data_IF_060900045732
#
_entry.id   IF_060900045732
#
_cell.length_a   1.000
_cell.length_b   1.000
_cell.length_c   1.000
_cell.angle_alpha   90.00
_cell.angle_beta   90.00
_cell.angle_gamma   90.00
#
_symmetry.space_group_name_H-M   'P 1'
#
loop_
_entity.id
_entity.type
_entity.pdbx_description
1 polymer ?
#
# COMPACT_ATOMS: atom_id res chain seq x y z
N UNK A 1 8.27 5.57 44.53
CA UNK A 1 6.45 5.74 44.02
C UNK A 1 6.48 6.15 42.22
N UNK A 2 6.41 5.05 41.64
CA UNK A 2 6.72 4.72 40.23
C UNK A 2 5.41 5.39 39.91
N UNK A 3 5.71 6.01 38.90
CA UNK A 3 4.93 6.61 37.86
C UNK A 3 4.50 5.64 36.35
N UNK A 4 3.29 4.79 36.52
CA UNK A 4 3.19 4.36 35.25
C UNK A 4 2.89 4.55 34.54
N UNK A 5 4.12 4.44 33.16
CA UNK A 5 3.59 5.25 31.90
C UNK A 5 3.56 3.85 31.08
N UNK A 6 1.73 3.76 30.99
CA UNK A 6 0.85 3.14 30.27
C UNK A 6 0.02 3.68 29.62
N UNK A 7 -0.32 5.22 28.86
CA UNK A 7 -1.28 5.50 28.43
C UNK A 7 -1.24 5.39 27.06
N UNK A 8 -2.54 4.80 26.29
CA UNK A 8 -3.15 4.42 24.91
C UNK A 8 -2.50 5.50 24.03
N UNK A 9 -1.83 4.41 23.55
CA UNK A 9 -1.79 5.33 21.80
C UNK A 9 -2.96 4.87 20.93
N UNK A 10 -4.49 4.77 21.69
CA UNK A 10 -5.57 4.08 20.90
C UNK A 10 -6.34 5.43 21.15
N UNK A 11 -6.09 6.54 21.30
CA UNK A 11 -6.74 7.54 21.21
C UNK A 11 -7.28 8.34 20.26
N UNK A 12 -7.47 8.13 18.98
CA UNK A 12 -7.88 8.83 17.75
C UNK A 12 -9.31 8.00 17.14
N UNK A 13 -10.10 7.28 18.44
CA UNK A 13 -11.46 6.65 17.97
C UNK A 13 -12.44 7.60 17.81
N UNK A 14 -12.62 8.68 16.88
CA UNK A 14 -13.96 9.03 16.13
C UNK A 14 -14.13 9.38 14.42
N UNK A 15 -13.51 8.83 13.97
CA UNK A 15 -13.69 8.65 12.45
C UNK A 15 -13.32 8.05 11.21
N UNK A 16 -13.84 6.34 11.60
CA UNK A 16 -14.20 5.38 11.36
C UNK A 16 -15.39 4.89 10.61
N UNK A 17 -15.06 4.27 9.58
CA UNK A 17 -16.33 4.03 8.68
C UNK A 17 -17.20 3.04 8.97
N UNK A 18 -16.44 2.11 9.54
CA UNK A 18 -16.69 0.72 10.70
C UNK A 18 -15.78 0.48 11.91
N UNK A 19 -16.55 0.20 13.11
CA UNK A 19 -16.00 -0.60 14.24
C UNK A 19 -14.74 -1.02 13.66
N UNK A 20 -13.32 -1.17 13.94
CA UNK A 20 -12.57 -1.79 13.56
C UNK A 20 -11.96 -3.04 15.24
N UNK A 21 -11.96 -4.38 14.47
CA UNK A 21 -11.48 -4.94 15.60
C UNK A 21 -10.00 -4.84 15.92
N UNK A 22 -9.80 -4.35 17.13
CA UNK A 22 -8.51 -3.53 17.24
C UNK A 22 -7.95 -5.09 18.35
N UNK A 23 -6.87 -5.71 18.45
CA UNK A 23 -5.92 -6.55 19.22
C UNK A 23 -4.36 -6.48 19.00
N UNK A 24 -3.97 -6.43 20.18
CA UNK A 24 -2.02 -6.47 19.90
C UNK A 24 -1.72 -7.28 20.30
N UNK A 25 -0.34 -7.57 19.99
CA UNK A 25 0.53 -9.28 20.52
C UNK A 25 1.57 -9.20 19.97
N UNK A 26 2.59 -10.07 20.08
CA UNK A 26 3.62 -10.35 19.86
C UNK A 26 4.15 -11.57 19.33
N UNK A 27 4.58 -11.81 18.18
CA UNK A 27 5.27 -13.04 17.09
C UNK A 27 6.43 -13.07 16.94
N UNK A 28 6.96 -14.22 17.86
CA UNK A 28 8.50 -14.73 17.43
C UNK A 28 8.52 -16.06 16.86
N UNK A 29 9.64 -15.88 16.15
CA UNK A 29 10.24 -16.97 15.32
C UNK A 29 11.95 -17.05 15.44
N UNK A 30 12.23 -18.37 15.84
CA UNK A 30 13.82 -18.74 15.83
C UNK A 30 13.64 -19.22 14.78
N UNK A 31 14.49 -18.82 13.72
CA UNK A 31 14.84 -19.68 12.66
C UNK A 31 16.11 -20.00 12.63
N UNK A 32 16.47 -21.41 12.68
CA UNK A 32 17.83 -22.32 12.83
C UNK A 32 18.49 -22.43 11.52
N UNK A 33 19.38 -23.33 11.39
CA UNK A 33 20.27 -24.04 10.29
C UNK A 33 20.48 -23.33 9.54
N UNK A 34 20.96 -21.53 9.53
CA UNK A 34 21.37 -20.73 8.36
C UNK A 34 22.67 -21.26 7.89
N UNK A 35 23.19 -22.33 8.52
CA UNK A 35 24.78 -22.17 8.03
C UNK A 35 24.41 -23.22 6.18
N UNK A 36 23.48 -24.26 6.19
CA UNK A 36 23.03 -24.75 4.97
C UNK A 36 21.93 -24.28 4.29
N UNK A 37 21.42 -22.57 4.57
CA UNK A 37 20.29 -22.08 3.94
C UNK A 37 20.85 -21.61 2.92
N UNK A 38 20.82 -21.60 1.68
CA UNK A 38 21.22 -21.03 0.29
C UNK A 38 20.09 -19.68 -0.36
N UNK A 39 19.83 -19.42 1.10
CA UNK A 39 19.01 -17.85 0.64
C UNK A 39 17.89 -17.90 0.33
N UNK A 40 16.95 -19.01 -0.01
CA UNK A 40 15.70 -18.91 -0.04
C UNK A 40 14.52 -18.87 0.53
N UNK A 41 13.36 -18.42 -0.19
CA UNK A 41 12.18 -18.07 0.89
C UNK A 41 12.26 -19.11 1.83
N UNK A 42 12.01 -18.54 3.26
CA UNK A 42 12.04 -20.32 4.08
C UNK A 42 10.83 -19.25 5.12
N UNK A 43 9.62 -20.30 5.48
CA UNK A 43 8.23 -19.76 6.23
C UNK A 43 8.56 -20.48 7.90
N UNK A 44 8.21 -19.84 8.84
CA UNK A 44 7.57 -20.16 9.89
C UNK A 44 6.51 -21.20 10.25
N UNK A 45 6.91 -22.20 11.28
CA UNK A 45 4.99 -22.52 11.78
C UNK A 45 3.64 -21.20 11.51
N UNK A 46 2.57 -22.02 11.74
CA UNK A 46 1.50 -20.43 11.72
C UNK A 46 1.60 -19.95 13.31
N UNK A 47 1.79 -19.07 12.72
CA UNK A 47 1.90 -17.82 14.62
C UNK A 47 0.42 -17.17 14.33
N UNK A 48 0.23 -16.94 16.17
CA UNK A 48 -1.39 -16.53 16.25
C UNK A 48 -0.84 -15.07 16.68
N UNK A 49 -1.79 -14.17 16.61
CA UNK A 49 -2.31 -13.44 17.80
C UNK A 49 -3.96 -13.34 17.64
N UNK A 50 -4.67 -13.47 18.77
CA UNK A 50 -5.70 -13.57 18.78
C UNK A 50 -6.41 -14.70 18.06
N UNK A 51 -7.44 -14.31 17.32
CA UNK A 51 -7.77 -14.77 16.01
C UNK A 51 -7.09 -14.49 14.68
N UNK A 52 -5.60 -14.14 14.50
CA UNK A 52 -5.11 -13.50 13.34
C UNK A 52 -4.10 -14.63 13.09
N UNK A 53 -4.01 -14.76 12.04
CA UNK A 53 -2.92 -16.14 11.54
C UNK A 53 -1.74 -15.34 10.74
N UNK A 54 -0.82 -15.78 11.39
CA UNK A 54 0.70 -15.43 10.29
C UNK A 54 2.04 -16.11 10.06
N UNK A 55 2.29 -15.74 9.37
CA UNK A 55 3.69 -16.70 8.98
C UNK A 55 4.86 -15.69 8.67
N UNK A 56 6.08 -15.97 9.09
CA UNK A 56 7.22 -14.85 8.89
C UNK A 56 8.03 -15.63 8.11
N UNK A 57 8.18 -15.09 6.85
CA UNK A 57 8.57 -15.08 5.70
C UNK A 57 10.55 -14.43 6.31
N UNK A 58 11.37 -15.26 6.20
CA UNK A 58 12.87 -14.79 5.89
C UNK A 58 13.52 -14.99 4.43
N UNK A 59 14.23 -14.16 3.70
CA UNK A 59 14.95 -14.59 2.79
C UNK A 59 16.52 -13.63 2.50
N UNK A 60 17.34 -14.17 1.66
CA UNK A 60 18.52 -13.56 1.40
C UNK A 60 18.37 -12.34 0.30
N UNK A 61 18.43 -11.34 0.35
CA UNK A 61 18.17 -10.29 -0.83
C UNK A 61 19.18 -9.24 -0.56
N UNK A 62 19.59 -9.22 -2.35
CA UNK A 62 20.86 -8.33 -2.57
C UNK A 62 20.24 -7.34 -3.12
N UNK A 63 20.69 -6.05 -2.65
CA UNK A 63 20.56 -4.73 -2.83
C UNK A 63 21.59 -4.35 -2.71
N UNK A 64 21.25 -2.92 -3.74
CA UNK A 64 22.57 -1.87 -4.55
C UNK A 64 22.44 -1.13 -3.51
N UNK A 65 22.97 -0.31 -2.48
CA UNK A 65 23.48 0.37 -1.48
C UNK A 65 24.15 1.20 -2.68
N UNK A 66 24.16 3.02 -2.42
CA UNK A 66 24.58 4.08 -2.96
C UNK A 66 24.38 4.60 -1.75
N UNK A 67 25.84 4.75 -1.45
CA UNK A 67 26.18 5.99 -0.26
C UNK A 67 27.39 7.11 -0.90
N UNK A 68 27.40 8.01 -0.37
CA UNK A 68 27.98 9.31 -0.79
C UNK A 68 29.66 9.23 -1.17
N UNK A 69 29.96 7.62 -0.85
CA UNK A 69 31.32 7.07 -1.24
C UNK A 69 31.19 5.74 -1.59
N UNK A 70 30.64 5.14 -1.66
CA UNK A 70 30.37 3.45 -2.28
C UNK A 70 28.95 3.37 -2.63
N UNK A 71 29.50 2.48 -3.41
CA UNK A 71 28.51 1.82 -4.52
C UNK A 71 28.70 0.18 -4.33
N UNK A 72 27.75 -0.37 -3.80
CA UNK A 72 28.11 -1.86 -3.93
C UNK A 72 26.48 -2.63 -3.63
N UNK A 73 26.73 -4.16 -3.60
CA UNK A 73 25.50 -4.88 -3.55
C UNK A 73 25.94 -5.54 -2.42
N UNK A 74 24.86 -4.70 -1.23
CA UNK A 74 24.80 -5.82 -0.18
C UNK A 74 23.86 -7.57 0.27
N UNK A 75 24.15 -7.78 0.98
CA UNK A 75 23.32 -9.48 0.55
C UNK A 75 22.48 -9.30 2.03
N UNK A 76 21.12 -8.66 2.05
CA UNK A 76 20.61 -8.55 3.52
C UNK A 76 19.56 -9.69 4.01
N UNK A 77 19.07 -9.40 5.08
CA UNK A 77 18.04 -10.90 5.11
C UNK A 77 17.07 -9.76 5.35
N UNK A 78 15.85 -10.12 4.51
CA UNK A 78 14.99 -9.42 4.42
C UNK A 78 13.25 -10.55 4.42
N UNK A 79 12.89 -9.80 5.34
CA UNK A 79 12.01 -10.62 6.77
C UNK A 79 10.23 -9.84 6.09
N UNK A 80 9.66 -11.35 6.21
CA UNK A 80 8.53 -10.74 5.37
C UNK A 80 6.95 -11.27 6.58
N UNK A 81 6.14 -10.82 6.34
CA UNK A 81 5.54 -10.95 6.95
C UNK A 81 3.62 -11.28 6.55
N UNK A 82 3.45 -12.58 6.48
CA UNK A 82 1.96 -13.16 5.69
C UNK A 82 1.15 -13.06 6.83
N UNK A 83 -0.16 -12.47 6.38
CA UNK A 83 -1.29 -12.67 6.90
C UNK A 83 -2.16 -14.15 6.28
N UNK A 84 -2.85 -15.18 7.22
CA UNK A 84 -3.45 -15.95 6.32
C UNK A 84 -5.07 -16.18 7.07
N UNK A 85 -6.06 -15.55 5.95
CA UNK A 85 -7.19 -15.28 6.20
C UNK A 85 -7.70 -16.54 6.33
N UNK A 86 -9.01 -16.50 7.35
CA UNK A 86 -9.88 -17.43 7.30
C UNK A 86 -10.86 -17.03 5.80
N UNK A 87 -10.64 -17.99 4.95
CA UNK A 87 -11.05 -17.65 3.90
C UNK A 87 -12.50 -18.35 3.86
N UNK A 88 -13.35 -19.30 4.54
CA UNK A 88 -14.83 -19.89 5.02
C UNK A 88 -15.14 -18.90 4.89
N UNK A 89 -15.50 -17.99 4.86
CA UNK A 89 -16.86 -16.56 5.31
C UNK A 89 -16.92 -15.88 3.87
N UNK A 90 -15.98 -16.11 3.29
CA UNK A 90 -15.83 -15.24 1.64
C UNK A 90 -15.78 -13.67 1.70
N UNK A 91 -15.23 -13.03 3.22
CA UNK A 91 -15.60 -12.10 3.86
C UNK A 91 -14.87 -10.65 2.77
N UNK A 92 -15.13 -9.43 2.89
CA UNK A 92 -14.38 -8.67 1.99
C UNK A 92 -13.93 -7.73 3.47
N UNK A 93 -12.61 -7.70 3.63
CA UNK A 93 -12.08 -7.11 5.12
C UNK A 93 -10.72 -6.08 4.69
N UNK A 94 -10.03 -5.26 5.11
CA UNK A 94 -9.23 -4.79 5.23
C UNK A 94 -8.15 -4.74 6.61
N UNK A 95 -7.16 -5.63 6.50
CA UNK A 95 -6.28 -5.61 7.68
C UNK A 95 -5.56 -4.74 8.04
N UNK A 96 -4.89 -3.74 9.02
CA UNK A 96 -3.71 -2.80 9.13
C UNK A 96 -2.86 -3.64 9.92
N UNK A 97 -1.67 -3.39 9.72
CA UNK A 97 -0.76 -3.21 10.90
C UNK A 97 0.04 -2.12 11.22
N UNK A 98 0.14 -2.01 12.49
CA UNK A 98 1.42 -1.03 12.99
C UNK A 98 2.22 -1.90 13.72
N UNK A 99 3.70 -1.55 14.22
CA UNK A 99 4.15 -1.66 15.37
C UNK A 99 5.95 -1.69 15.03
N UNK A 100 6.45 -2.68 15.64
CA UNK A 100 8.02 -3.05 15.78
C UNK A 100 8.36 -4.33 15.20
N UNK A 101 9.49 -4.58 13.91
CA UNK A 101 10.40 -5.61 14.17
C UNK A 101 11.35 -5.73 15.10
N UNK A 102 11.96 -6.75 15.63
CA UNK A 102 12.88 -6.85 16.26
C UNK A 102 13.94 -8.16 15.78
N UNK A 103 14.99 -7.72 15.40
CA UNK A 103 16.42 -9.16 15.60
C UNK A 103 16.64 -8.51 17.64
N UNK A 104 16.53 -10.25 17.76
CA UNK A 104 16.86 -10.37 19.60
C UNK A 104 18.03 -10.99 19.37
N UNK A 105 19.07 -10.56 20.17
CA UNK A 105 20.41 -11.06 20.62
C UNK A 105 19.86 -12.18 21.39
N UNK A 106 20.74 -13.68 21.37
CA UNK A 106 20.32 -14.35 21.72
C UNK A 106 20.35 -14.61 23.29
N UNK A 107 21.71 -14.52 23.99
CA UNK A 107 22.16 -14.06 24.97
C UNK A 107 22.10 -12.84 26.07
N UNK A 108 21.13 -12.18 25.24
CA UNK A 108 20.93 -11.11 25.89
C UNK A 108 19.82 -10.18 25.28
N UNK A 109 18.10 -10.90 25.25
CA UNK A 109 17.31 -10.27 24.45
C UNK A 109 17.28 -8.73 24.80
N UNK A 110 17.64 -8.02 25.90
CA UNK A 110 17.56 -6.64 25.85
C UNK A 110 18.50 -5.88 24.95
N UNK A 111 18.59 -6.53 24.39
CA UNK A 111 19.55 -6.13 23.51
C UNK A 111 18.91 -6.59 21.90
N UNK A 112 18.58 -5.77 21.41
CA UNK A 112 17.92 -5.54 20.32
C UNK A 112 18.36 -4.50 18.85
N UNK A 113 17.85 -4.98 17.43
CA UNK A 113 17.96 -4.14 16.28
C UNK A 113 16.58 -3.70 15.87
N UNK A 114 15.99 -2.40 16.34
CA UNK A 114 14.59 -2.83 15.90
C UNK A 114 13.97 -1.76 14.66
N UNK A 115 13.29 -1.94 14.03
CA UNK A 115 12.75 -1.24 12.77
C UNK A 115 10.79 -0.91 13.12
N UNK A 116 10.06 0.06 12.79
CA UNK A 116 9.23 0.06 13.30
C UNK A 116 8.05 -0.32 11.36
N UNK A 117 7.23 -1.02 11.46
CA UNK A 117 6.27 -1.14 10.47
C UNK A 117 5.48 0.28 10.55
N UNK A 118 5.60 1.15 9.86
CA UNK A 118 5.34 2.56 9.41
C UNK A 118 3.95 2.20 8.47
N UNK A 119 2.77 3.50 8.63
CA UNK A 119 1.27 3.06 8.88
C UNK A 119 0.77 2.61 7.75
N UNK A 120 2.13 2.02 6.55
CA UNK A 120 1.43 1.71 5.21
C UNK A 120 0.90 -0.01 4.50
N UNK A 121 1.24 -0.76 5.93
CA UNK A 121 0.98 -2.23 6.12
C UNK A 121 -0.28 -2.69 6.09
N UNK A 122 -1.21 -2.82 4.79
CA UNK A 122 -2.01 -3.12 4.45
C UNK A 122 -2.41 -4.48 4.07
N UNK A 123 -3.56 -5.57 4.15
CA UNK A 123 -3.69 -6.36 4.07
C UNK A 123 -4.52 -6.66 3.40
N UNK A 124 -5.50 -7.34 2.02
CA UNK A 124 -6.67 -7.47 1.76
C UNK A 124 -6.78 -8.67 0.94
N UNK A 125 -7.78 -9.22 0.58
CA UNK A 125 -7.31 -10.87 -0.43
C UNK A 125 -6.44 -10.70 -1.26
N UNK A 126 -6.36 -10.06 -2.46
CA UNK A 126 -5.05 -9.98 -2.82
C UNK A 126 -3.52 -9.44 -2.49
N UNK A 127 -3.75 -8.93 -1.36
CA UNK A 127 -2.50 -8.68 -0.38
C UNK A 127 -2.51 -9.50 1.47
N UNK A 128 -1.48 -10.36 1.11
CA UNK A 128 -1.48 -11.37 2.38
C UNK A 128 0.27 -11.32 2.61
N UNK A 129 0.52 -10.34 2.44
CA UNK A 129 2.42 -10.18 2.16
C UNK A 129 2.40 -8.49 2.32
N UNK A 130 3.06 -8.59 3.81
CA UNK A 130 3.68 -6.48 3.79
C UNK A 130 4.99 -7.59 3.89
N UNK A 131 5.55 -6.71 2.33
CA UNK A 131 7.15 -6.43 1.95
C UNK A 131 7.45 -5.50 3.08
N UNK A 132 9.05 -6.01 3.79
CA UNK A 132 9.23 -4.95 4.80
C UNK A 132 10.83 -4.76 3.97
N UNK A 133 11.46 -3.43 3.58
CA UNK A 133 12.55 -3.03 3.06
C UNK A 133 13.98 -4.38 3.79
N UNK A 134 14.69 -4.73 2.78
CA UNK A 134 15.56 -5.65 3.32
C UNK A 134 16.35 -4.99 5.06
N UNK A 135 16.18 -5.84 6.02
CA UNK A 135 16.18 -5.53 7.29
C UNK A 135 17.80 -5.13 7.82
N UNK A 136 18.53 -5.80 8.10
CA UNK A 136 19.75 -5.68 8.18
C UNK A 136 20.83 -6.47 7.00
N UNK A 137 22.01 -5.68 7.05
CA UNK A 137 23.30 -7.06 6.35
C UNK A 137 23.47 -7.97 7.01
N UNK A 138 23.97 -9.22 5.97
CA UNK A 138 24.49 -10.00 6.78
C UNK A 138 25.58 -10.04 7.54
N UNK A 139 26.72 -9.49 7.44
CA UNK A 139 28.00 -9.18 7.84
C UNK A 139 27.54 -8.12 9.26
N UNK A 140 26.79 -7.52 9.20
CA UNK A 140 26.53 -6.50 10.77
C UNK A 140 25.64 -7.86 11.76
N UNK A 141 24.95 -8.77 11.45
CA UNK A 141 24.37 -9.33 11.96
C UNK A 141 25.41 -10.57 12.67
N UNK A 142 25.99 -10.91 11.35
CA UNK A 142 27.40 -11.63 12.26
C UNK A 142 28.12 -10.66 13.35
N UNK A 143 28.62 -9.73 12.79
CA UNK A 143 30.00 -8.81 13.57
C UNK A 143 28.76 -8.72 14.97
N UNK A 144 27.88 -8.08 15.13
CA UNK A 144 27.19 -7.47 16.32
C UNK A 144 26.75 -9.20 17.01
N UNK A 145 26.61 -10.29 16.64
CA UNK A 145 26.03 -11.49 17.49
C UNK A 145 24.83 -11.30 17.23
N UNK A 146 24.19 -11.01 16.49
CA UNK A 146 22.36 -12.18 16.50
C UNK A 146 22.35 -12.82 15.67
N UNK A 147 23.94 -13.64 14.81
CA UNK A 147 23.60 -14.67 14.80
C UNK A 147 24.46 -15.64 15.28
N UNK A 148 24.21 -16.39 16.18
CA UNK A 148 24.94 -17.42 16.84
C UNK A 148 23.97 -18.66 16.79
N UNK A 149 25.23 -19.58 17.00
CA UNK A 149 24.62 -21.12 16.65
C UNK A 149 23.98 -21.26 15.38
N UNK A 150 24.30 -20.57 14.45
CA UNK A 150 23.41 -20.39 13.25
C UNK A 150 21.89 -20.45 13.04
N UNK A 151 21.48 -19.73 14.08
CA UNK A 151 20.23 -19.21 13.90
C UNK A 151 20.13 -17.52 14.61
N UNK A 152 18.76 -16.91 13.95
CA UNK A 152 18.50 -15.56 14.48
C UNK A 152 17.20 -15.96 15.18
N UNK A 153 16.67 -14.95 15.32
CA UNK A 153 15.23 -14.44 16.36
C UNK A 153 14.83 -13.20 16.14
N UNK A 154 13.81 -13.33 15.18
CA UNK A 154 12.65 -12.24 14.87
C UNK A 154 11.65 -12.19 15.48
N UNK A 155 11.54 -11.16 15.91
CA UNK A 155 9.62 -10.63 16.73
C UNK A 155 9.42 -9.43 15.86
N UNK A 156 8.04 -9.84 16.09
CA UNK A 156 6.86 -8.54 15.66
C UNK A 156 6.50 -8.49 16.60
N UNK A 157 5.91 -7.31 16.94
CA UNK A 157 5.04 -6.94 18.02
C UNK A 157 4.08 -5.80 16.99
N UNK A 158 2.79 -6.18 17.38
CA UNK A 158 1.89 -5.32 15.74
C UNK A 158 0.58 -5.10 16.78
N UNK A 159 0.22 -4.19 16.73
CA UNK A 159 -0.78 -3.48 16.68
C UNK A 159 -1.79 -3.69 15.39
N UNK A 160 -2.95 -4.81 15.81
CA UNK A 160 -3.97 -5.13 14.43
C UNK A 160 -5.57 -4.45 14.33
N UNK A 161 -5.58 -3.64 13.22
CA UNK A 161 -6.86 -3.52 12.87
C UNK A 161 -7.90 -3.50 11.85
N UNK A 162 -8.24 -4.38 12.25
CA UNK A 162 -9.56 -5.47 11.23
C UNK A 162 -11.10 -4.79 10.99
N UNK A 163 -11.00 -4.47 9.82
CA UNK A 163 -12.50 -3.71 9.35
C UNK A 163 -13.07 -4.81 8.56
N UNK A 164 -14.07 -5.45 8.86
CA UNK A 164 -14.73 -6.21 8.17
C UNK A 164 -16.05 -5.32 7.72
N UNK A 165 -15.99 -5.70 6.16
CA UNK A 165 -17.19 -4.75 5.27
C UNK A 165 -18.45 -5.58 5.15
N UNK A 166 -18.27 -7.09 5.41
CA UNK A 166 -19.49 -7.91 5.13
C UNK A 166 -20.79 -7.62 6.12
N UNK A 167 -20.08 -7.35 7.44
CA UNK A 167 -21.36 -7.40 8.54
C UNK A 167 -21.23 -5.98 9.14
N UNK A 168 -22.65 -5.77 9.17
CA UNK A 168 -22.84 -4.29 10.66
C UNK A 168 -22.24 -4.51 11.42
N UNK A 169 -21.02 -4.09 11.69
CA UNK A 169 -20.45 -4.05 12.96
C UNK A 169 -20.30 -3.12 13.97
N UNK A 170 -21.17 -1.44 13.58
CA UNK A 170 -21.21 -0.41 14.12
C UNK A 170 -22.52 0.55 13.47
N UNK A 171 -23.25 1.23 13.97
CA UNK A 171 -24.41 2.24 14.12
C UNK A 171 -23.33 3.56 13.14
N UNK A 172 -22.56 3.83 12.91
CA UNK A 172 -21.87 4.61 11.69
C UNK A 172 -22.13 3.94 10.60
N UNK A 173 -22.15 2.57 10.36
CA UNK A 173 -21.91 1.98 8.62
C UNK A 173 -23.57 2.01 8.81
N UNK A 174 -23.66 2.87 8.07
CA UNK A 174 -25.33 3.37 7.82
C UNK A 174 -25.65 3.17 6.42
N UNK A 175 -24.67 2.58 5.30
CA UNK A 175 -25.39 2.09 4.29
C UNK A 175 -25.03 0.78 3.43
N UNK A 176 -25.48 0.17 2.74
CA UNK A 176 -25.88 -1.01 2.03
C UNK A 176 -25.05 -0.90 0.91
N UNK A 177 -23.76 -1.21 0.73
CA UNK A 177 -23.45 -1.52 -0.70
C UNK A 177 -23.23 -2.84 -1.46
N UNK A 178 -23.68 -2.63 -2.86
CA UNK A 178 -23.26 -4.10 -3.76
C UNK A 178 -22.76 -4.19 -4.47
N UNK A 179 -21.72 -5.25 -4.61
CA UNK A 179 -20.83 -5.00 -6.14
C UNK A 179 -21.36 -5.87 -7.17
N UNK A 180 -21.05 -5.60 -8.24
CA UNK A 180 -21.79 -6.26 -9.13
C UNK A 180 -22.26 -8.12 -9.21
N UNK A 181 -21.65 -8.63 -8.44
CA UNK A 181 -21.56 -10.00 -7.63
C UNK A 181 -22.84 -10.16 -7.11
N UNK A 182 -23.66 -8.90 -6.48
CA UNK A 182 -23.86 -9.04 -5.33
C UNK A 182 -23.56 -9.43 -3.73
N UNK A 183 -22.24 -8.83 -3.54
CA UNK A 183 -21.99 -9.00 -2.88
C UNK A 183 -22.09 -7.83 -2.21
N UNK A 184 -22.43 -7.97 -0.37
CA UNK A 184 -22.97 -6.72 0.44
C UNK A 184 -21.68 -6.29 1.21
N UNK A 185 -21.27 -5.07 0.94
CA UNK A 185 -20.93 -4.06 1.65
C UNK A 185 -21.81 -3.10 2.86
N UNK A 186 -21.33 -3.15 4.10
CA UNK A 186 -21.46 -1.82 4.89
C UNK A 186 -20.31 -1.06 5.32
N UNK A 187 -21.01 0.35 4.81
CA UNK A 187 -19.94 1.45 5.07
C UNK A 187 -20.77 2.70 6.03
N UNK A 188 -20.06 3.49 5.96
CA UNK A 188 -20.53 4.65 6.61
C UNK A 188 -20.91 5.94 5.13
N UNK A 189 -22.14 6.38 5.25
CA UNK A 189 -22.30 7.14 4.13
C UNK A 189 -21.57 8.36 4.30
N UNK A 190 -21.37 9.28 5.37
CA UNK A 190 -20.88 10.40 5.52
C UNK A 190 -19.92 10.81 4.61
N UNK A 191 -19.06 9.70 5.11
CA UNK A 191 -16.94 9.16 4.96
C UNK A 191 -17.39 9.26 3.19
N UNK A 192 -18.23 8.73 2.35
CA UNK A 192 -18.40 8.29 1.42
C UNK A 192 -18.73 9.46 0.44
N UNK A 193 -19.58 10.72 1.43
CA UNK A 193 -19.81 11.58 0.46
C UNK A 193 -19.18 12.69 0.85
N UNK A 194 -17.90 12.76 2.07
CA UNK A 194 -17.08 13.83 2.36
C UNK A 194 -15.81 13.34 0.89
N UNK A 195 -15.62 11.99 0.73
CA UNK A 195 -14.66 11.64 -0.55
C UNK A 195 -14.91 12.18 -1.72
N UNK A 196 -16.65 11.49 -2.02
CA UNK A 196 -16.82 11.31 -3.33
C UNK A 196 -18.12 12.09 -3.98
N UNK A 197 -18.16 13.48 -4.73
CA UNK A 197 -19.27 13.75 -5.35
C UNK A 197 -20.79 13.07 -5.75
N UNK A 198 -19.68 11.68 -6.53
CA UNK A 198 -21.01 11.36 -6.90
C UNK A 198 -21.73 10.20 -5.88
N UNK A 199 -21.34 9.85 -4.58
CA UNK A 199 -22.05 9.68 -3.53
C UNK A 199 -22.48 10.67 -2.82
N UNK A 200 -22.15 12.00 -2.80
CA UNK A 200 -22.91 13.00 -2.20
C UNK A 200 -24.18 12.92 -2.88
N UNK A 201 -24.10 13.38 -4.34
CA UNK A 201 -25.09 13.43 -5.57
C UNK A 201 -26.32 11.97 -5.18
N UNK A 202 -26.13 10.80 -5.10
CA UNK A 202 -26.63 9.79 -5.16
C UNK A 202 -27.45 9.44 -3.78
N UNK A 203 -26.82 9.94 -2.53
CA UNK A 203 -27.73 10.01 -1.63
C UNK A 203 -28.49 11.07 -1.17
N UNK A 204 -28.27 12.17 -1.83
CA UNK A 204 -28.59 13.29 -1.22
C UNK A 204 -29.26 14.15 -1.94
N UNK A 205 -29.08 13.90 -3.26
CA UNK A 205 -29.41 14.68 -4.59
C UNK A 205 -30.80 13.58 -5.02
N UNK A 206 -30.22 12.26 -5.49
CA UNK A 206 -31.32 11.25 -5.87
C UNK A 206 -32.33 11.01 -4.99
N UNK A 207 -32.55 11.03 -4.04
CA UNK A 207 -32.90 10.57 -2.79
C UNK A 207 -33.17 9.30 -2.81
N UNK A 208 -32.51 8.54 -3.65
CA UNK A 208 -32.37 7.19 -4.28
C UNK A 208 -31.87 6.13 -2.34
N UNK A 209 -32.67 6.70 -1.39
CA UNK A 209 -32.19 5.92 0.01
C UNK A 209 -32.92 4.52 0.06
N UNK A 210 -34.11 4.37 -0.84
CA UNK A 210 -34.95 3.34 -0.33
C UNK A 210 -34.51 2.08 -1.58
N UNK A 211 -33.62 2.52 -3.14
CA UNK A 211 -33.57 1.69 -3.69
C UNK A 211 -32.41 0.74 -3.20
N UNK A 212 -31.56 -0.46 -3.65
CA UNK A 212 -30.99 -1.63 -3.42
C UNK A 212 -29.28 -1.05 -4.26
N UNK A 213 -28.40 -0.23 -3.43
CA UNK A 213 -27.15 0.13 -3.98
C UNK A 213 -26.14 -0.83 -5.06
N UNK A 214 -26.55 -0.58 -6.32
CA UNK A 214 -25.61 -1.81 -6.63
C UNK A 214 -25.10 -1.29 -8.04
N UNK A 215 -23.51 -1.34 -7.72
CA UNK A 215 -22.75 -1.17 -8.64
C UNK A 215 -22.48 -1.82 -9.32
N UNK A 216 -22.46 -2.19 -10.34
CA UNK A 216 -23.13 -2.68 -11.71
C UNK A 216 -21.90 -2.98 -12.24
N UNK A 217 -20.79 -2.53 -12.40
CA UNK A 217 -19.63 -2.72 -12.75
C UNK A 217 -18.47 -3.11 -12.16
N UNK A 218 -18.58 -3.04 -10.88
CA UNK A 218 -17.73 -3.32 -9.80
C UNK A 218 -17.74 -4.19 -8.78
N UNK A 219 -16.47 -4.94 -9.12
CA UNK A 219 -16.56 -6.49 -9.00
C UNK A 219 -15.99 -6.36 -7.00
N UNK A 220 -16.09 -7.04 -6.37
CA UNK A 220 -16.00 -7.18 -4.89
C UNK A 220 -14.67 -6.12 -4.31
N UNK A 221 -13.67 -7.31 -5.01
CA UNK A 221 -12.57 -6.77 -4.78
C UNK A 221 -11.73 -5.29 -4.80
N UNK A 222 -11.98 -4.79 -6.51
CA UNK A 222 -12.27 -3.78 -6.39
C UNK A 222 -13.09 -2.88 -5.33
N UNK A 223 -14.28 -2.83 -5.08
CA UNK A 223 -14.72 -2.00 -3.82
C UNK A 223 -14.54 -1.92 -2.93
N UNK A 224 -13.90 -3.50 -1.95
CA UNK A 224 -13.00 -4.05 -0.73
C UNK A 224 -11.84 -2.33 -1.16
N UNK A 225 -10.69 -2.56 -2.33
CA UNK A 225 -10.22 -1.71 -2.32
C UNK A 225 -10.36 0.12 -2.15
N UNK A 226 -11.17 0.02 -3.08
CA UNK A 226 -12.03 1.22 -2.76
C UNK A 226 -12.53 2.00 -1.46
N UNK A 227 -13.30 1.56 -0.84
CA UNK A 227 -13.59 1.80 0.61
C UNK A 227 -12.52 1.80 1.24
N UNK A 228 -10.96 0.98 1.19
CA UNK A 228 -9.72 0.97 2.12
C UNK A 228 -9.10 2.28 1.97
N UNK A 229 -9.77 3.09 0.10
CA UNK A 229 -8.82 4.20 0.25
C UNK A 229 -10.08 5.28 1.19
N UNK A 230 -11.10 5.19 1.64
CA UNK A 230 -12.00 5.87 1.64
C UNK A 230 -11.85 5.72 3.20
N UNK A 231 -11.31 4.97 3.98
CA UNK A 231 -10.73 4.82 5.29
C UNK A 231 -10.09 5.74 5.62
N UNK A 232 -9.77 6.29 6.76
CA UNK A 232 -8.58 6.98 7.17
C UNK A 232 -7.21 6.25 7.88
N UNK A 233 -7.04 5.65 6.51
CA UNK A 233 -5.79 4.65 6.86
C UNK A 233 -5.50 5.21 5.31
N UNK A 234 -3.95 5.00 5.93
CA UNK A 234 -2.84 5.16 4.38
C UNK A 234 -3.13 3.71 3.74
N UNK A 235 -3.83 3.72 2.81
CA UNK A 235 -3.88 2.11 1.60
C UNK A 235 -2.87 2.85 0.61
N UNK A 236 -1.80 2.00 0.53
CA UNK A 236 -0.40 2.07 -0.32
C UNK A 236 -1.65 1.67 -2.12
N UNK A 237 -0.85 2.55 -2.83
CA UNK A 237 -1.46 1.81 -3.87
C UNK A 237 -0.25 0.91 -4.55
N UNK A 238 -0.65 0.16 -5.17
CA UNK A 238 0.66 -1.11 -6.12
C UNK A 238 0.32 -1.37 -7.41
N UNK A 239 0.74 -2.45 -7.92
CA UNK A 239 1.06 -2.72 -9.51
C UNK A 239 -0.49 -2.95 -9.35
N UNK A 240 -0.81 -4.20 -8.83
CA UNK A 240 -1.95 -4.89 -8.89
C UNK A 240 -3.41 -3.79 -9.00
N UNK A 241 -2.92 -2.91 -8.25
CA UNK A 241 -4.60 -2.14 -7.64
C UNK A 241 -4.45 -0.55 -8.81
N UNK A 242 -3.45 0.05 -9.19
CA UNK A 242 -3.46 1.02 -9.45
C UNK A 242 -4.69 1.65 -10.27
N UNK A 243 -4.31 0.67 -11.65
CA UNK A 243 -5.50 0.56 -12.68
C UNK A 243 -6.83 0.75 -12.33
N UNK A 244 -7.07 0.04 -11.39
CA UNK A 244 -8.80 0.02 -11.30
C UNK A 244 -9.26 1.14 -10.19
N UNK A 245 -8.39 1.49 -9.04
CA UNK A 245 -8.34 2.46 -8.50
C UNK A 245 -8.44 4.24 -8.98
N UNK A 246 -7.78 3.97 -10.19
CA UNK A 246 -7.69 5.35 -11.31
C UNK A 246 -9.25 5.65 -11.89
N UNK A 247 -9.61 4.15 -12.21
CA UNK A 247 -11.03 4.42 -12.81
C UNK A 247 -11.95 4.75 -11.93
N UNK A 248 -11.94 4.12 -10.41
CA UNK A 248 -12.69 4.85 -9.37
C UNK A 248 -12.82 5.66 -9.10
N UNK A 249 -11.13 6.06 -9.32
CA UNK A 249 -11.64 7.42 -8.31
C UNK A 249 -12.38 8.90 -9.80
N UNK A 250 -12.10 8.68 -10.85
CA UNK A 250 -12.58 9.00 -12.30
C UNK A 250 -14.36 8.54 -12.00
N UNK A 251 -14.83 7.25 -12.19
CA UNK A 251 -16.35 7.33 -11.84
C UNK A 251 -16.97 7.40 -10.75
N UNK A 252 -16.00 7.36 -9.70
CA UNK A 252 -16.72 7.92 -7.99
C UNK A 252 -16.58 9.64 -8.07
N UNK A 253 -15.61 10.33 -8.81
CA UNK A 253 -15.46 11.79 -8.39
C UNK A 253 -14.84 11.77 -7.23
N UNK A 254 -13.19 11.32 -7.18
CA UNK A 254 -12.79 11.06 -5.68
C UNK A 254 -11.53 12.01 -6.13
N UNK A 255 -11.31 13.06 -6.24
CA UNK A 255 -10.30 13.53 -5.89
C UNK A 255 -8.97 13.48 -4.96
N UNK A 256 -9.08 13.33 -3.81
CA UNK A 256 -8.07 12.99 -3.47
C UNK A 256 -6.99 11.27 -3.42
N UNK A 257 -8.16 10.44 -4.46
CA UNK A 257 -7.46 9.36 -4.92
C UNK A 257 -7.08 9.55 -6.23
N UNK A 258 -7.30 10.90 -7.05
CA UNK A 258 -6.41 10.91 -8.35
C UNK A 258 -5.17 11.65 -7.65
N UNK A 259 -4.80 12.05 -6.60
CA UNK A 259 -3.74 12.42 -6.30
C UNK A 259 -2.77 11.42 -5.92
N UNK A 260 -3.00 10.69 -5.04
CA UNK A 260 -2.15 9.50 -4.59
C UNK A 260 -2.13 8.69 -6.09
N UNK A 261 -2.89 8.22 -6.90
CA UNK A 261 -2.64 7.63 -7.98
C UNK A 261 -1.76 8.28 -8.89
N UNK A 262 -1.85 9.62 -9.16
CA UNK A 262 -0.53 10.40 -9.58
C UNK A 262 0.51 10.45 -9.39
N UNK A 263 0.37 10.64 -7.53
CA UNK A 263 1.66 10.32 -7.11
C UNK A 263 2.33 8.86 -7.04
N UNK A 264 1.50 8.01 -7.15
CA UNK A 264 2.67 6.25 -7.39
C UNK A 264 2.85 6.27 -9.31
N UNK A 265 1.98 7.01 -9.89
CA UNK A 265 2.45 6.99 -11.30
C UNK A 265 4.01 7.84 -11.08
N UNK A 266 4.37 8.54 -10.49
CA UNK A 266 5.31 9.77 -10.54
C UNK A 266 6.35 8.98 -9.95
N UNK A 267 6.32 7.98 -8.96
CA UNK A 267 7.32 7.25 -8.10
C UNK A 267 7.64 6.01 -8.66
N UNK A 268 6.54 5.57 -9.84
CA UNK A 268 6.83 4.22 -10.22
C UNK A 268 7.80 3.79 -10.87
N UNK A 269 9.06 4.11 -11.05
CA UNK A 269 10.25 4.03 -11.90
C UNK A 269 10.36 3.31 -13.41
N UNK A 270 9.97 1.52 -13.06
CA UNK A 270 10.06 0.75 -14.27
C UNK A 270 8.88 0.64 -15.27
N UNK A 271 7.90 2.04 -15.28
CA UNK A 271 6.89 2.83 -16.59
C UNK A 271 8.41 3.66 -17.09
N UNK A 272 7.68 3.19 -18.25
CA UNK A 272 7.76 3.80 -19.43
C UNK A 272 7.06 5.46 -19.44
N UNK A 273 8.03 6.55 -19.99
CA UNK A 273 7.19 7.62 -19.82
C UNK A 273 6.40 8.18 -20.69
N UNK A 274 6.12 7.37 -21.78
CA UNK A 274 5.62 7.36 -22.70
C UNK A 274 3.52 6.83 -22.12
N UNK A 275 4.05 5.52 -21.43
CA UNK A 275 2.65 5.23 -20.64
C UNK A 275 2.87 5.90 -19.84
N UNK A 276 3.01 6.68 -19.08
CA UNK A 276 3.14 7.62 -17.95
C UNK A 276 1.98 9.02 -18.28
N UNK A 277 2.25 9.56 -20.16
CA UNK A 277 1.84 10.17 -20.62
C UNK A 277 0.25 9.87 -21.19
N UNK A 278 0.31 8.55 -21.48
CA UNK A 278 -1.15 8.07 -21.50
C UNK A 278 -2.32 8.51 -20.59
N UNK A 279 -1.83 8.45 -19.04
CA UNK A 279 -2.36 8.44 -18.25
C UNK A 279 -2.75 9.72 -17.85
N UNK A 280 -1.41 10.82 -18.14
CA UNK A 280 -1.76 12.24 -18.07
C UNK A 280 -2.93 12.96 -19.36
N UNK A 281 -2.88 12.00 -20.17
CA UNK A 281 -3.99 12.43 -21.47
C UNK A 281 -5.44 11.58 -20.72
N UNK A 282 -4.81 10.52 -20.40
CA UNK A 282 -6.94 10.13 -20.10
C UNK A 282 -7.25 11.19 -18.53
N UNK A 283 -6.28 11.24 -17.53
CA UNK A 283 -6.87 11.65 -16.74
C UNK A 283 -6.02 13.33 -16.10
N UNK A 284 -6.23 13.60 -16.70
CA UNK A 284 -5.01 15.37 -16.50
C UNK A 284 -4.11 15.39 -15.47
N UNK A 285 -3.27 15.09 -15.55
CA UNK A 285 -2.64 14.76 -14.20
C UNK A 285 -1.41 15.72 -14.71
N UNK A 286 -1.62 17.01 -14.46
CA UNK A 286 -0.26 18.30 -14.37
C UNK A 286 0.96 17.82 -13.75
N UNK A 287 1.26 17.30 -12.81
CA UNK A 287 2.24 16.93 -12.25
C UNK A 287 3.07 15.99 -12.40
N UNK A 288 2.25 14.41 -12.99
CA UNK A 288 3.07 14.00 -13.43
C UNK A 288 3.60 14.42 -15.17
N UNK A 289 2.84 15.21 -15.93
CA UNK A 289 2.87 16.17 -17.09
C UNK A 289 4.28 17.02 -17.19
N UNK A 290 4.47 17.68 -15.71
CA UNK A 290 5.28 18.37 -15.57
C UNK A 290 7.17 17.34 -15.78
N UNK A 291 6.88 16.31 -14.57
CA UNK A 291 7.69 15.55 -14.27
C UNK A 291 8.32 14.82 -15.48
N UNK A 292 7.63 14.15 -16.40
CA UNK A 292 7.36 13.63 -17.47
C UNK A 292 8.37 14.69 -18.87
N UNK A 293 7.63 16.07 -18.83
CA UNK A 293 8.45 16.84 -19.09
C UNK A 293 10.15 17.45 -19.07
N UNK A 294 10.22 17.40 -17.96
CA UNK A 294 11.36 17.28 -17.22
C UNK A 294 12.46 16.37 -17.60
N UNK A 295 11.93 15.23 -17.95
CA UNK A 295 12.56 13.95 -17.83
C UNK A 295 13.17 13.92 -19.38
N UNK A 296 12.43 14.81 -20.45
CA UNK A 296 13.37 14.97 -21.40
C UNK A 296 15.00 15.74 -21.81
N UNK A 297 16.35 15.02 -22.21
CA UNK A 297 17.33 15.89 -21.97
C UNK A 297 17.54 16.51 -23.27
N UNK A 298 17.44 16.13 -24.56
CA UNK A 298 17.12 16.74 -25.95
C UNK A 298 15.96 16.82 -26.31
N UNK A 299 16.07 18.17 -27.39
CA UNK A 299 15.06 18.17 -28.64
C UNK A 299 14.70 17.02 -29.71
N UNK A 300 15.69 15.99 -29.72
CA UNK A 300 15.92 15.07 -30.36
C UNK A 300 14.68 14.04 -29.73
N UNK A 301 14.99 13.88 -28.40
CA UNK A 301 14.68 12.37 -28.05
C UNK A 301 13.03 13.21 -28.00
N UNK A 302 13.08 14.82 -27.94
CA UNK A 302 11.33 15.07 -28.09
C UNK A 302 10.79 14.71 -29.37
N UNK A 303 11.81 15.16 -30.31
CA UNK A 303 11.43 14.42 -32.13
C UNK A 303 11.04 13.56 -32.18
N UNK A 304 11.99 12.26 -31.51
CA UNK A 304 11.38 11.20 -31.60
C UNK A 304 10.26 10.44 -30.88
N UNK A 305 9.67 11.01 -30.03
CA UNK A 305 8.22 11.37 -29.68
C UNK A 305 7.32 10.91 -30.64
N UNK A 306 7.49 11.47 -31.36
CA UNK A 306 6.25 11.99 -32.73
C UNK A 306 6.00 10.27 -33.24
N UNK A 307 7.62 9.85 -33.34
CA UNK A 307 7.69 8.69 -34.06
C UNK A 307 6.91 7.43 -33.27
N UNK A 308 6.48 7.45 -32.17
CA UNK A 308 6.14 6.38 -30.81
C UNK A 308 4.97 6.33 -31.15
N UNK A 309 4.07 5.25 -31.92
CA UNK A 309 2.75 4.65 -31.87
C UNK A 309 1.80 5.08 -30.39
N UNK A 310 2.14 4.91 -29.24
CA UNK A 310 1.45 5.23 -28.27
C UNK A 310 1.41 6.96 -28.20
N UNK A 311 2.05 7.52 -28.73
CA UNK A 311 2.16 8.88 -28.44
C UNK A 311 1.68 9.60 -29.75
N UNK A 312 1.61 8.81 -30.87
CA UNK A 312 0.04 9.38 -32.09
C UNK A 312 -1.23 8.91 -31.60
N UNK A 313 -1.30 8.58 -30.30
CA UNK A 313 -2.74 8.24 -29.86
C UNK A 313 -3.29 9.37 -29.02
N UNK A 314 -1.98 10.23 -28.29
CA UNK A 314 -2.44 11.26 -27.67
C UNK A 314 -2.82 12.39 -28.45
N UNK A 315 -3.88 13.12 -27.78
CA UNK A 315 -4.67 14.24 -28.24
C UNK A 315 -3.17 15.73 -29.03
N UNK A 316 -3.64 16.07 -29.79
CA UNK A 316 -2.87 17.01 -30.36
C UNK A 316 -3.01 18.26 -29.51
N UNK A 317 -3.82 18.42 -29.34
CA UNK A 317 -3.87 19.62 -27.65
C UNK A 317 -2.67 19.55 -26.50
N UNK A 318 -3.15 17.80 -26.09
CA UNK A 318 -2.09 17.76 -25.00
C UNK A 318 -0.84 17.25 -25.16
N UNK A 319 -0.16 16.84 -26.48
CA UNK A 319 1.18 17.02 -27.27
C UNK A 319 1.50 18.39 -27.43
N UNK A 320 1.00 19.20 -27.57
CA UNK A 320 1.15 20.96 -27.95
C UNK A 320 1.66 21.38 -26.25
N UNK A 321 1.05 20.88 -25.46
CA UNK A 321 1.07 21.10 -23.88
C UNK A 321 2.29 20.14 -23.42
N UNK A 322 2.62 18.96 -24.31
CA UNK A 322 4.01 18.25 -23.42
C UNK A 322 5.07 18.94 -24.05
N UNK A 323 5.05 19.59 -25.56
CA UNK A 323 6.10 20.20 -26.46
C UNK A 323 6.54 21.63 -25.80
N UNK A 324 5.09 22.27 -25.18
CA UNK A 324 5.50 23.82 -24.58
C UNK A 324 6.02 23.21 -23.06
N UNK A 325 5.85 22.25 -22.30
CA UNK A 325 6.18 21.85 -20.80
C UNK A 325 7.86 22.04 -20.94
N UNK A 326 8.32 21.22 -22.23
CA UNK A 326 9.44 20.49 -22.76
C UNK A 326 10.78 21.95 -22.96
N UNK A 327 9.55 23.12 -24.11
CA UNK A 327 10.54 24.08 -24.67
C UNK A 327 10.62 24.89 -23.43
N UNK A 328 10.16 25.52 -22.69
CA UNK A 328 10.34 26.06 -21.76
C UNK A 328 11.30 25.86 -20.84
N UNK A 329 11.67 24.58 -20.95
CA UNK A 329 12.81 24.14 -19.56
C UNK A 329 14.31 24.32 -20.54
N UNK A 330 13.84 23.96 -21.96
CA UNK A 330 15.00 24.61 -22.45
C UNK A 330 15.10 25.95 -22.90
N UNK A 331 14.73 26.88 -21.89
CA UNK A 331 14.47 28.11 -22.34
C UNK A 331 14.69 28.76 -24.06
N UNK A 332 14.00 28.09 -24.85
CA UNK A 332 13.44 28.27 -26.27
C UNK A 332 12.37 29.02 -25.84
N UNK A 333 12.77 30.49 -26.01
CA UNK A 333 11.81 31.30 -26.06
C UNK A 333 10.66 31.30 -27.40
N UNK A 334 9.51 31.61 -27.63
CA UNK A 334 8.70 31.52 -29.41
C UNK A 334 8.41 33.01 -28.85
#
# INVERSE_FOLDING_TARGET
MEIPAKRSRIEAISTFPTNPILTSGIIRWKFENLAEWDGSMIYSDVLEIDQFKWKIGVQKKEVFRKEVWREENVVCLSVHLFFIPDDKNNKSWLLKINGTRRLLKQNDTSRQYSIDFAPKSCFTHDFLESYICPFKDWEFMRHEGFLINHSIIIENEMDIAYYDFSEKNSDLSNIKLYSSDRTKFYFNKEILCHYSKYFYNMFYVENCEKKKKVLHDIERTQLTHFLATCCPIPLEIREESYKFLMEMAEKFDVPSLHLKCEQYLIEHEKMDIIDKLVYVEKYGYEKLLKICANSFRSAEEVKNLGTVPKFKEISQISQLKILKSVLKFFHLDY
#
